data_IF_362106161808
#
_entry.id   IF_362106161808
#
_cell.length_a   1.000
_cell.length_b   1.000
_cell.length_c   1.000
_cell.angle_alpha   90.00
_cell.angle_beta   90.00
_cell.angle_gamma   90.00
#
_symmetry.space_group_name_H-M   'P 1'
#
loop_
_entity.id
_entity.type
_entity.pdbx_description
1 polymer ?
#
# COMPACT_ATOMS: atom_id res chain seq x y z
N UNK A 1 9.46 11.92 -5.32
CA UNK A 1 8.45 11.41 -5.71
C UNK A 1 7.36 12.03 -3.72
N UNK A 2 6.37 12.99 -4.09
CA UNK A 2 5.66 13.68 -3.34
C UNK A 2 4.88 12.89 -2.73
N UNK A 3 5.55 11.66 -2.29
CA UNK A 3 4.06 10.78 -1.63
C UNK A 3 2.85 11.01 -1.02
N UNK A 4 1.92 12.20 -0.55
CA UNK A 4 1.35 12.76 0.31
C UNK A 4 -0.20 12.23 0.97
N UNK A 5 -0.58 11.90 1.77
CA UNK A 5 -0.46 11.53 2.54
C UNK A 5 0.38 10.54 2.95
N UNK A 6 1.13 10.38 3.77
CA UNK A 6 2.22 9.02 4.24
C UNK A 6 1.94 8.14 5.12
N UNK A 7 0.55 8.43 5.48
CA UNK A 7 -0.11 7.72 6.75
C UNK A 7 -1.69 7.78 6.33
N UNK A 8 -2.18 6.71 6.48
CA UNK A 8 -4.19 6.73 6.39
C UNK A 8 -4.32 6.10 8.04
N UNK A 9 -5.94 6.66 8.21
CA UNK A 9 -6.51 6.39 9.33
C UNK A 9 -7.84 5.24 8.24
N UNK A 10 -7.43 4.18 8.44
CA UNK A 10 -8.44 3.39 7.72
C UNK A 10 -9.70 2.66 9.00
N UNK A 11 -9.56 3.25 9.80
CA UNK A 11 -10.79 2.78 10.76
C UNK A 11 -10.71 1.40 11.72
N UNK A 12 -11.75 0.53 11.10
CA UNK A 12 -12.01 -0.50 11.82
C UNK A 12 -10.91 -1.02 10.82
N UNK A 13 -10.08 -2.02 11.84
CA UNK A 13 -9.53 -3.09 11.52
C UNK A 13 -10.01 -4.16 10.36
N UNK A 14 -11.20 -4.61 10.32
CA UNK A 14 -11.98 -4.93 9.71
C UNK A 14 -12.53 -4.59 8.15
N UNK A 15 -12.02 -3.18 7.77
CA UNK A 15 -11.71 -2.94 6.64
C UNK A 15 -10.71 -2.84 5.72
N UNK A 16 -10.14 -3.12 6.58
CA UNK A 16 -8.19 -3.44 5.96
C UNK A 16 -7.45 -4.29 6.22
N UNK A 17 -8.28 -5.89 6.67
CA UNK A 17 -7.38 -6.82 7.12
C UNK A 17 -6.88 -7.53 5.83
N UNK A 18 -7.49 -7.52 4.98
CA UNK A 18 -7.16 -7.82 3.96
C UNK A 18 -5.55 -7.45 3.64
N UNK A 19 -5.55 -6.10 3.94
CA UNK A 19 -3.89 -5.45 3.26
C UNK A 19 -3.55 -6.33 4.35
N UNK A 20 -2.99 -6.44 5.70
CA UNK A 20 -2.66 -7.67 6.70
C UNK A 20 -2.09 -8.75 5.75
N UNK A 21 -3.16 -9.21 5.50
CA UNK A 21 -2.47 -10.63 4.77
C UNK A 21 -1.97 -10.75 3.60
N UNK A 22 -1.17 -9.72 3.14
CA UNK A 22 -1.02 -10.01 1.56
C UNK A 22 0.46 -10.01 2.17
N UNK A 23 1.06 -11.06 2.07
CA UNK A 23 2.21 -10.84 2.48
C UNK A 23 3.80 -10.59 1.30
N UNK A 24 4.60 -9.85 2.09
CA UNK A 24 5.32 -9.10 1.43
C UNK A 24 6.55 -9.33 1.96
N UNK A 25 7.60 -9.29 1.48
CA UNK A 25 8.83 -10.01 1.81
C UNK A 25 10.17 -9.49 2.63
N UNK A 26 9.67 -8.08 2.57
CA UNK A 26 10.18 -7.11 3.66
C UNK A 26 9.20 -5.99 3.73
N UNK A 27 9.53 -5.32 5.05
CA UNK A 27 8.89 -4.12 5.52
C UNK A 27 8.77 -3.22 4.50
N UNK A 28 9.34 -2.76 4.08
CA UNK A 28 9.29 -1.57 3.07
C UNK A 28 8.52 -1.90 2.12
N UNK A 29 8.12 -3.23 1.62
CA UNK A 29 7.61 -3.38 0.44
C UNK A 29 6.00 -3.19 1.31
N UNK A 30 5.79 -3.85 2.37
CA UNK A 30 4.86 -3.99 2.91
C UNK A 30 4.31 -2.39 3.15
N UNK A 31 4.97 -1.55 3.43
CA UNK A 31 4.88 -0.17 3.78
C UNK A 31 4.03 0.37 2.30
N UNK A 32 5.17 0.43 1.38
CA UNK A 32 4.59 1.01 0.01
C UNK A 32 2.77 0.25 0.07
N UNK A 33 2.69 -1.05 0.04
CA UNK A 33 1.67 -2.05 -0.25
C UNK A 33 0.37 -1.16 0.15
N UNK A 34 0.48 -0.84 1.78
CA UNK A 34 -0.18 -0.22 2.74
C UNK A 34 -0.94 0.76 2.11
N UNK A 35 0.49 1.81 2.04
CA UNK A 35 0.38 2.96 1.43
C UNK A 35 -0.57 3.43 0.50
N UNK A 36 -0.21 2.39 -0.76
CA UNK A 36 -0.95 2.22 -1.84
C UNK A 36 -2.66 2.05 -1.54
N UNK A 37 -3.05 1.04 -0.73
CA UNK A 37 -4.22 0.75 -0.22
C UNK A 37 -4.95 2.24 -0.20
N UNK A 38 -4.08 2.74 1.50
CA UNK A 38 -4.84 4.06 1.66
C UNK A 38 -5.27 4.90 0.62
N UNK A 39 -4.15 5.28 -0.83
CA UNK A 39 -4.51 5.93 -1.51
C UNK A 39 -5.32 5.81 -2.52
N UNK A 40 -5.44 4.32 -3.17
CA UNK A 40 -6.54 3.76 -3.67
C UNK A 40 -8.04 4.08 -3.63
N UNK A 41 -8.19 3.40 -1.58
CA UNK A 41 -9.39 3.95 -1.47
C UNK A 41 -9.85 5.54 -0.72
N UNK A 42 -9.13 6.42 -0.78
CA UNK A 42 -9.25 7.83 -1.26
C UNK A 42 -9.83 8.15 -2.37
N UNK A 43 -9.47 7.32 -3.46
CA UNK A 43 -9.14 8.17 -4.36
C UNK A 43 -8.03 8.79 -5.29
N UNK A 44 -7.02 8.83 -4.52
CA UNK A 44 -5.62 9.17 -5.24
C UNK A 44 -5.00 8.45 -5.91
N UNK A 45 -5.50 8.25 -7.03
CA UNK A 45 -5.13 7.11 -8.44
C UNK A 45 -3.79 7.50 -8.38
N UNK A 46 -3.03 8.23 -8.93
CA UNK A 46 -1.43 8.38 -9.49
C UNK A 46 -0.56 8.18 -7.96
N UNK A 47 -1.14 8.32 -6.76
CA UNK A 47 0.08 8.12 -5.69
C UNK A 47 -0.24 6.39 -5.63
N UNK A 48 -1.35 5.86 -5.54
CA UNK A 48 -1.60 4.93 -5.49
C UNK A 48 -0.93 3.52 -6.54
N UNK A 49 -0.71 4.28 -7.33
CA UNK A 49 -0.51 3.47 -8.68
C UNK A 49 1.41 4.19 -8.18
N UNK A 50 2.18 4.79 -8.25
CA UNK A 50 3.11 4.99 -7.80
C UNK A 50 3.44 4.21 -6.48
N UNK A 51 3.23 3.85 -5.42
CA UNK A 51 3.30 3.14 -4.36
C UNK A 51 3.03 1.82 -4.50
N UNK A 52 2.03 1.27 -5.47
CA UNK A 52 1.89 0.19 -5.83
C UNK A 52 2.96 -0.92 -6.62
N UNK A 53 3.52 0.77 -8.06
CA UNK A 53 4.93 0.01 -8.55
C UNK A 53 5.98 -0.12 -7.61
N UNK A 54 6.20 0.84 -6.62
CA UNK A 54 7.38 0.93 -5.80
C UNK A 54 7.19 -0.71 -5.06
N UNK A 55 5.82 -0.86 -4.37
CA UNK A 55 5.79 -2.47 -4.01
C UNK A 55 6.37 -3.30 -4.86
N UNK A 56 6.03 -3.30 -6.22
CA UNK A 56 6.49 -4.41 -6.92
C UNK A 56 7.99 -4.43 -7.53
N UNK A 57 8.66 -2.96 -7.54
CA UNK A 57 10.04 -3.18 -7.56
C UNK A 57 11.01 -4.00 -6.41
N UNK A 58 10.45 -3.40 -5.08
CA UNK A 58 10.74 -3.94 -3.69
C UNK A 58 10.56 -5.87 -3.65
N UNK A 59 9.46 -5.87 -4.49
CA UNK A 59 9.50 -7.61 -3.59
C UNK A 59 8.52 -7.91 -5.25
N UNK A 60 9.09 -8.49 -6.12
CA UNK A 60 8.24 -8.77 -7.45
C UNK A 60 7.60 -10.11 -7.35
N UNK A 61 7.78 -10.77 -6.01
CA UNK A 61 6.57 -11.96 -5.63
C UNK A 61 5.66 -11.65 -5.18
N UNK A 62 5.39 -10.20 -4.94
CA UNK A 62 4.27 -9.94 -3.71
C UNK A 62 3.01 -10.20 -4.90
N UNK A 63 1.99 -10.82 -3.92
CA UNK A 63 0.51 -11.27 -5.03
C UNK A 63 -0.32 -10.49 -4.45
N UNK A 64 0.04 -9.11 -4.80
CA UNK A 64 -0.95 -7.63 -4.97
C UNK A 64 -2.42 -7.74 -5.36
#
# INVERSE_FOLDING_TARGET
MNLAPEDYDFGNTENYSFAMEVTCSNDEARKMFILAYGHMLNYNHEEAIACFSKCAELDPDCAM
#
